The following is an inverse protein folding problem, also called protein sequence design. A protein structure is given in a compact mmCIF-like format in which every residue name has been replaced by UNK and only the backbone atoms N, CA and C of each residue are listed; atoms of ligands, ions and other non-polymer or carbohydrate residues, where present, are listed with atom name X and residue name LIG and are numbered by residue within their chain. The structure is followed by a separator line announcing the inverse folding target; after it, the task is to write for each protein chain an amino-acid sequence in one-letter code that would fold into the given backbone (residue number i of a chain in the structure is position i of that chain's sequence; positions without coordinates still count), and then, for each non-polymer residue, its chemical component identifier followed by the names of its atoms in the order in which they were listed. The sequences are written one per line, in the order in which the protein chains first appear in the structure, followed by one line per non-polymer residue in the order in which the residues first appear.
data_IF_061102022781
#
_entry.id   IF_061102022781
#
_cell.length_a   1.000
_cell.length_b   1.000
_cell.length_c   1.000
_cell.angle_alpha   90.00
_cell.angle_beta   90.00
_cell.angle_gamma   90.00
#
_symmetry.space_group_name_H-M   'P 1'
#
loop_
_entity.id
_entity.type
_entity.pdbx_description
1 polymer ?
#
# COMPACT_ATOMS: atom_id res chain seq x y z
N UNK A 1 -5.73 32.06 11.66
CA UNK A 1 -4.37 32.41 12.16
C UNK A 1 -3.76 34.13 10.80
N UNK A 2 -4.08 33.50 9.94
CA UNK A 2 -3.09 34.80 8.71
C UNK A 2 -4.30 35.63 8.95
N UNK A 3 -6.01 35.72 9.08
CA UNK A 3 -6.69 37.28 9.07
C UNK A 3 -6.60 37.57 10.66
N UNK A 4 -6.42 36.89 11.26
CA UNK A 4 -6.08 37.44 12.83
C UNK A 4 -4.90 38.01 12.45
N UNK A 5 -3.77 38.05 12.78
CA UNK A 5 -2.13 38.59 12.51
C UNK A 5 -2.12 39.47 11.84
N UNK A 6 -2.57 39.83 10.15
CA UNK A 6 -2.46 40.70 8.91
C UNK A 6 -3.76 41.42 8.58
N UNK A 7 -4.75 41.23 9.10
CA UNK A 7 -6.56 41.51 8.77
C UNK A 7 -6.75 41.98 9.61
N UNK A 8 -6.65 41.80 10.77
CA UNK A 8 -7.56 42.04 12.43
C UNK A 8 -8.83 41.91 12.51
N UNK A 9 -8.75 40.32 11.82
CA UNK A 9 -9.75 39.09 11.68
C UNK A 9 -10.69 39.99 10.89
N UNK A 10 -10.56 40.66 9.54
CA UNK A 10 -11.91 40.75 8.56
C UNK A 10 -11.16 40.19 7.87
N UNK A 11 -12.36 40.08 6.77
CA UNK A 11 -12.09 39.41 5.38
C UNK A 11 -11.76 40.71 4.32
N UNK A 12 -10.79 40.43 4.09
CA UNK A 12 -10.37 41.68 2.84
C UNK A 12 -11.14 41.50 1.61
N UNK A 13 -11.03 42.81 0.64
CA UNK A 13 -11.69 42.71 -0.79
C UNK A 13 -11.24 41.39 -1.76
N UNK A 14 -11.47 40.89 -2.02
CA UNK A 14 -11.54 39.71 -2.92
C UNK A 14 -11.02 40.25 -4.58
N UNK A 15 -10.07 40.40 -5.81
CA UNK A 15 -9.73 40.43 -6.92
C UNK A 15 -9.40 39.54 -7.45
N UNK A 16 -10.66 38.05 -7.77
CA UNK A 16 -10.12 37.11 -8.28
C UNK A 16 -9.58 37.10 -9.61
N UNK A 17 -8.56 36.35 -9.86
CA UNK A 17 -7.61 36.13 -11.11
C UNK A 17 -8.32 34.36 -12.06
N UNK A 18 -7.02 34.30 -12.56
CA UNK A 18 -7.42 33.53 -13.27
C UNK A 18 -6.93 32.18 -12.46
N UNK A 19 -6.03 31.71 -11.95
CA UNK A 19 -5.67 31.20 -10.76
C UNK A 19 -6.84 30.29 -9.77
N UNK A 20 -7.40 31.46 -9.25
CA UNK A 20 -8.45 31.34 -8.63
C UNK A 20 -10.19 30.84 -8.99
N UNK A 21 -10.32 31.64 -10.21
CA UNK A 21 -11.32 30.54 -11.47
C UNK A 21 -11.21 28.92 -11.01
N UNK A 22 -9.56 28.58 -11.15
CA UNK A 22 -9.23 27.70 -11.76
C UNK A 22 -9.59 26.66 -10.64
N UNK A 23 -9.31 27.57 -9.17
CA UNK A 23 -9.32 26.54 -7.64
C UNK A 23 -10.75 26.34 -7.61
N UNK A 24 -11.91 27.12 -7.99
CA UNK A 24 -12.46 27.45 -7.41
C UNK A 24 -13.42 26.07 -7.91
N UNK A 25 -13.58 26.03 -9.33
CA UNK A 25 -13.43 25.14 -10.36
C UNK A 25 -13.37 23.66 -10.21
N UNK A 26 -11.91 23.66 -9.52
CA UNK A 26 -11.59 22.03 -9.03
C UNK A 26 -12.18 21.91 -8.04
N UNK A 27 -12.07 22.80 -6.81
CA UNK A 27 -13.17 22.65 -5.59
C UNK A 27 -14.59 22.19 -5.64
N UNK A 28 -15.97 22.90 -7.00
CA UNK A 28 -16.93 22.66 -7.15
C UNK A 28 -17.21 21.12 -7.98
N UNK A 29 -16.02 20.75 -8.62
CA UNK A 29 -15.73 19.40 -9.46
C UNK A 29 -15.34 18.34 -8.24
N UNK A 30 -15.02 18.51 -7.20
CA UNK A 30 -14.70 17.68 -5.80
C UNK A 30 -16.88 17.61 -5.24
N UNK A 31 -16.86 19.03 -4.91
CA UNK A 31 -18.17 19.17 -4.00
C UNK A 31 -19.43 18.03 -5.01
N UNK A 32 -18.97 18.01 -6.30
CA UNK A 32 -20.37 17.43 -6.77
C UNK A 32 -19.44 15.77 -6.93
N UNK A 33 -18.72 15.58 -6.88
CA UNK A 33 -18.52 13.96 -6.62
C UNK A 33 -18.65 13.74 -5.15
N UNK A 34 -18.52 14.80 -4.16
CA UNK A 34 -18.41 14.49 -2.67
C UNK A 34 -20.58 14.00 -2.62
N UNK A 35 -21.39 14.79 -3.39
CA UNK A 35 -22.85 15.00 -3.05
C UNK A 35 -23.44 13.51 -3.90
N UNK A 36 -22.51 13.35 -5.00
CA UNK A 36 -23.06 12.24 -5.72
C UNK A 36 -22.77 10.50 -4.88
N UNK A 37 -21.43 10.69 -4.17
CA UNK A 37 -20.99 9.69 -3.20
C UNK A 37 -22.09 9.54 -2.00
N UNK A 38 -22.32 10.83 -1.50
CA UNK A 38 -23.02 10.62 -0.29
C UNK A 38 -24.84 10.51 -0.47
N UNK A 39 -25.15 10.74 -1.81
CA UNK A 39 -26.44 10.63 -2.68
C UNK A 39 -26.84 8.85 -2.41
N UNK A 40 -25.25 8.18 -2.89
CA UNK A 40 -25.57 6.72 -3.11
C UNK A 40 -24.71 6.01 -1.71
N UNK A 41 -24.70 6.54 -0.73
CA UNK A 41 -24.69 6.24 0.84
C UNK A 41 -22.86 5.73 0.85
N UNK A 42 -22.22 6.61 -0.41
CA UNK A 42 -20.56 5.87 -0.44
C UNK A 42 -20.17 6.49 0.64
N UNK A 43 -19.94 6.60 1.69
CA UNK A 43 -19.36 7.45 2.55
C UNK A 43 -17.44 7.92 2.52
N UNK A 44 -17.15 6.38 2.56
CA UNK A 44 -15.80 6.13 2.16
C UNK A 44 -14.97 7.34 0.92
N UNK A 45 -16.27 7.42 -0.12
CA UNK A 45 -15.64 8.32 -0.90
C UNK A 45 -15.88 9.63 -1.49
N UNK A 46 -17.17 10.36 -0.25
CA UNK A 46 -17.32 10.92 0.06
C UNK A 46 -16.35 11.60 0.98
N UNK A 47 -15.24 11.28 2.01
CA UNK A 47 -14.82 11.74 2.64
C UNK A 47 -13.34 12.00 1.99
N UNK A 48 -13.27 11.01 1.00
CA UNK A 48 -11.57 11.39 0.11
C UNK A 48 -12.06 12.93 -0.60
N UNK A 49 -13.31 12.99 -1.48
CA UNK A 49 -13.43 14.51 -1.83
C UNK A 49 -13.40 15.74 -0.85
N UNK A 50 -13.98 15.21 0.33
CA UNK A 50 -13.39 16.57 1.10
C UNK A 50 -11.91 16.45 1.62
N UNK A 51 -11.31 15.80 1.48
CA UNK A 51 -9.33 15.89 2.06
C UNK A 51 -8.84 16.12 0.79
N UNK A 52 -9.68 15.91 -0.67
CA UNK A 52 -9.48 16.13 -2.08
C UNK A 52 -9.09 17.80 -1.80
N UNK A 53 -10.79 18.24 -1.37
CA UNK A 53 -10.93 19.92 -1.56
C UNK A 53 -9.70 20.21 -0.63
N UNK A 54 -9.52 20.08 0.65
CA UNK A 54 -8.38 20.59 1.42
C UNK A 54 -6.84 20.51 1.04
N UNK A 55 -6.67 19.59 0.38
CA UNK A 55 -5.59 19.09 -0.61
C UNK A 55 -5.03 20.08 -1.56
N UNK A 56 -6.15 20.98 -2.43
CA UNK A 56 -6.39 22.07 -3.76
C UNK A 56 -6.38 23.16 -2.60
N UNK A 57 -6.82 23.73 -1.68
CA UNK A 57 -6.69 24.64 -0.75
C UNK A 57 -5.24 24.94 -0.34
N UNK A 58 -4.69 23.86 -0.05
CA UNK A 58 -3.35 23.87 0.02
C UNK A 58 -2.44 24.27 -0.29
N UNK A 59 -2.46 23.58 -1.97
CA UNK A 59 -1.72 23.45 -2.79
C UNK A 59 -1.57 25.39 -3.19
N UNK A 60 -2.66 25.77 -3.20
CA UNK A 60 -3.15 27.24 -3.84
C UNK A 60 -2.30 28.44 -2.54
N UNK A 61 -2.34 27.76 -1.25
CA UNK A 61 -1.73 28.32 -0.30
C UNK A 61 -0.39 28.49 -0.29
N UNK A 62 0.18 27.35 -0.60
CA UNK A 62 1.68 27.08 -0.80
C UNK A 62 2.21 28.06 -2.21
N UNK A 63 1.40 27.61 -3.15
CA UNK A 63 1.98 28.49 -4.38
C UNK A 63 1.96 30.23 -4.83
N UNK A 64 0.61 30.69 -3.88
CA UNK A 64 0.85 32.23 -3.15
C UNK A 64 1.53 32.10 -2.75
N UNK A 65 2.08 31.99 -1.54
CA UNK A 65 2.99 32.32 -0.27
C UNK A 65 2.53 33.71 -0.11
N UNK A 66 1.22 33.52 0.48
CA UNK A 66 0.07 35.03 1.20
C UNK A 66 1.44 35.62 2.33
N UNK A 67 2.02 34.45 3.30
CA UNK A 67 3.41 35.21 4.30
C UNK A 67 4.20 36.07 3.60
N UNK A 68 4.61 35.62 2.29
CA UNK A 68 5.78 36.36 1.89
C UNK A 68 5.47 37.91 1.16
N UNK A 69 4.48 37.88 0.30
CA UNK A 69 3.50 38.74 -0.35
C UNK A 69 2.65 40.03 0.53
N UNK A 70 2.69 39.36 1.71
CA UNK A 70 2.23 40.56 3.21
C UNK A 70 3.55 41.37 3.31
N UNK A 71 4.55 41.24 3.37
CA UNK A 71 5.71 41.82 3.28
C UNK A 71 5.96 42.56 2.20
N UNK A 72 5.67 42.39 0.73
CA UNK A 72 5.68 43.35 -0.42
C UNK A 72 4.93 44.33 -0.11
N UNK A 73 4.57 45.24 -1.88
CA UNK A 73 4.31 46.30 -2.16
C UNK A 73 2.79 45.77 -1.43
N UNK A 74 2.13 47.30 -1.77
CA UNK A 74 0.63 47.57 -1.57
C UNK A 74 -0.49 46.17 -2.29
N UNK A 75 -0.13 46.01 -3.63
CA UNK A 75 -0.69 45.65 -4.78
C UNK A 75 -0.11 43.71 -4.26
N UNK A 76 0.68 43.61 -3.42
CA UNK A 76 1.16 42.42 -3.29
C UNK A 76 0.11 42.15 -1.89
N UNK A 77 0.12 42.91 -0.96
CA UNK A 77 -1.03 42.58 -0.02
C UNK A 77 -2.40 42.69 -0.23
N UNK A 78 -2.87 43.18 -1.24
CA UNK A 78 -4.13 43.07 -1.83
C UNK A 78 -4.39 41.30 -2.69
N UNK A 79 -2.97 40.90 -3.06
CA UNK A 79 -3.36 39.53 -4.02
C UNK A 79 -3.31 38.58 -2.49
N UNK A 80 -2.24 38.81 -1.33
CA UNK A 80 -2.31 38.05 -0.40
C UNK A 80 -3.78 38.35 0.51
N UNK A 81 -4.46 39.01 0.33
CA UNK A 81 -6.14 39.46 0.55
C UNK A 81 -6.81 38.88 -0.23
N UNK A 82 -6.86 38.27 -0.78
CA UNK A 82 -7.86 37.82 -2.17
C UNK A 82 -7.60 36.31 -1.86
N UNK A 83 -5.89 35.81 -2.07
CA UNK A 83 -5.74 34.30 -1.26
C UNK A 83 -6.40 34.07 0.20
N UNK A 84 -6.47 34.66 0.96
CA UNK A 84 -6.36 34.70 2.40
C UNK A 84 -8.20 34.15 2.40
N UNK A 85 -8.83 35.22 1.55
CA UNK A 85 -10.32 35.33 1.61
C UNK A 85 -10.95 34.14 0.73
N UNK A 86 -10.04 33.75 -0.16
CA UNK A 86 -10.87 32.56 -1.17
C UNK A 86 -11.00 31.28 -0.27
N UNK A 87 -9.40 31.11 0.41
CA UNK A 87 -8.96 30.04 1.33
C UNK A 87 -10.18 29.98 2.90
N UNK A 88 -10.65 31.01 3.23
CA UNK A 88 -11.47 30.74 4.02
C UNK A 88 -12.53 30.66 3.94
N UNK A 89 -13.59 31.23 2.52
CA UNK A 89 -14.69 30.61 1.81
C UNK A 89 -14.23 28.91 1.61
N UNK A 90 -13.38 28.55 0.94
CA UNK A 90 -13.17 26.47 1.45
C UNK A 90 -13.15 26.39 2.19
N UNK A 91 -12.18 26.81 3.19
CA UNK A 91 -12.87 26.71 4.93
C UNK A 91 -14.33 26.51 5.41
N UNK A 92 -14.81 27.49 5.32
CA UNK A 92 -16.21 27.31 5.75
C UNK A 92 -16.97 26.69 4.43
N UNK A 93 -16.78 26.24 3.44
CA UNK A 93 -17.67 25.13 2.45
C UNK A 93 -16.64 23.49 3.34
N UNK A 94 -15.38 23.71 3.88
CA UNK A 94 -15.25 22.57 4.36
C UNK A 94 -16.03 22.12 5.51
N UNK A 95 -16.00 22.79 6.48
CA UNK A 95 -16.59 23.26 8.29
C UNK A 95 -18.67 22.48 7.46
N UNK A 96 -18.93 22.54 6.04
CA UNK A 96 -20.33 22.17 5.89
C UNK A 96 -20.49 21.00 5.55
N UNK A 97 -19.43 20.71 5.08
CA UNK A 97 -19.49 18.88 4.28
C UNK A 97 -18.85 17.95 5.22
N UNK A 98 -17.87 18.83 5.84
CA UNK A 98 -17.54 17.87 7.21
C UNK A 98 -18.48 17.33 8.60
N UNK A 99 -19.50 18.19 8.59
CA UNK A 99 -20.28 17.86 9.35
C UNK A 99 -21.11 16.32 9.35
N UNK A 100 -21.14 15.74 8.84
CA UNK A 100 -21.79 14.61 8.25
C UNK A 100 -20.48 13.34 9.03
N UNK A 101 -19.26 13.82 9.15
CA UNK A 101 -18.43 12.61 9.46
C UNK A 101 -17.71 13.46 10.94
N UNK A 102 -17.43 15.15 11.36
CA UNK A 102 -16.75 15.14 12.46
C UNK A 102 -17.96 16.35 12.97
N UNK A 103 -18.78 16.04 13.43
CA UNK A 103 -20.00 17.72 13.75
C UNK A 103 -18.99 18.63 15.07
N UNK A 104 -18.21 17.33 15.77
CA UNK A 104 -17.44 19.08 16.63
C UNK A 104 -16.43 19.69 16.17
N UNK A 105 -15.90 18.78 15.29
CA UNK A 105 -14.68 19.55 14.55
C UNK A 105 -15.54 20.57 13.41
N UNK A 106 -16.32 20.16 13.01
CA UNK A 106 -17.38 21.34 12.55
C UNK A 106 -17.32 22.31 12.82
N UNK A 107 -18.34 21.98 14.05
CA UNK A 107 -19.04 23.38 14.51
C UNK A 107 -18.13 24.20 15.57
N UNK A 108 -16.64 23.90 15.68
CA UNK A 108 -15.44 24.46 16.47
C UNK A 108 -15.18 25.15 15.02
N UNK A 109 -14.99 25.00 13.88
CA UNK A 109 -14.38 25.31 12.51
C UNK A 109 -15.56 26.79 12.39
N UNK A 110 -17.09 26.37 12.48
CA UNK A 110 -17.76 27.35 12.08
C UNK A 110 -17.74 28.57 13.35
N UNK A 111 -17.59 28.18 14.51
CA UNK A 111 -17.31 29.28 15.92
C UNK A 111 -16.27 29.93 15.80
N UNK A 112 -15.42 29.16 14.92
CA UNK A 112 -14.16 30.31 14.72
C UNK A 112 -14.32 31.13 13.59
N UNK A 113 -15.24 30.87 12.48
CA UNK A 113 -15.39 31.64 11.43
C UNK A 113 -16.39 32.51 11.69
N UNK A 114 -17.13 32.57 13.07
CA UNK A 114 -17.93 33.50 13.21
C UNK A 114 -19.14 33.43 11.99
N UNK A 115 -19.73 32.17 12.21
CA UNK A 115 -20.95 31.51 10.99
C UNK A 115 -22.06 30.99 10.93
N UNK A 116 -23.28 31.09 10.96
CA UNK A 116 -24.38 29.94 11.31
C UNK A 116 -24.40 29.19 11.09
N UNK A 117 -25.10 28.43 11.22
CA UNK A 117 -25.18 26.94 10.35
C UNK A 117 -25.89 26.88 8.56
N UNK A 118 -25.08 26.95 8.05
CA UNK A 118 -25.57 27.06 6.72
C UNK A 118 -25.83 25.86 6.47
N UNK A 119 -26.86 25.89 5.23
CA UNK A 119 -27.61 24.61 4.71
C UNK A 119 -26.91 24.59 3.69
N UNK A 120 -26.48 23.88 3.04
CA UNK A 120 -25.55 23.48 1.27
C UNK A 120 -26.76 24.00 0.74
N UNK A 121 -27.12 25.29 0.02
CA UNK A 121 -28.34 25.79 -0.32
C UNK A 121 -27.67 25.37 -2.26
N UNK A 122 -26.84 25.32 -2.48
CA UNK A 122 -26.18 25.07 -4.27
C UNK A 122 -24.76 24.28 -3.83
N UNK A 123 -25.31 23.83 -5.25
CA UNK A 123 -23.84 22.76 -5.61
C UNK A 123 -22.56 23.57 -6.26
N UNK A 124 -22.89 25.28 -5.84
CA UNK A 124 -21.46 26.07 -6.29
C UNK A 124 -20.88 26.16 -4.86
N UNK A 125 -19.85 26.83 -5.17
CA UNK A 125 -18.79 27.38 -4.23
C UNK A 125 -19.20 28.62 -4.50
N UNK A 126 -19.93 29.35 -3.26
CA UNK A 126 -20.95 30.89 -3.48
C UNK A 126 -19.72 31.34 -2.51
N UNK A 127 -19.81 32.80 -2.25
CA UNK A 127 -18.88 33.43 -1.60
C UNK A 127 -19.55 33.32 -0.13
N UNK A 128 -19.48 32.73 0.44
CA UNK A 128 -20.00 32.20 2.24
C UNK A 128 -19.75 33.35 3.08
N UNK A 129 -18.03 34.29 3.09
CA UNK A 129 -17.70 35.47 4.11
C UNK A 129 -17.67 36.13 2.87
N UNK A 130 -18.67 37.16 2.73
CA UNK A 130 -18.47 37.94 2.29
C UNK A 130 -17.15 39.36 2.89
N UNK A 131 -16.88 40.10 1.81
CA UNK A 131 -15.66 41.35 2.25
C UNK A 131 -16.14 42.28 3.66
N UNK A 132 -15.52 42.54 4.71
CA UNK A 132 -16.09 43.42 5.98
C UNK A 132 -16.27 42.14 6.81
N UNK A 133 -16.78 40.70 6.68
CA UNK A 133 -16.99 40.05 7.78
C UNK A 133 -15.37 39.89 8.68
N UNK A 134 -16.49 39.39 10.15
CA UNK A 134 -15.45 39.49 11.22
C UNK A 134 -15.60 37.68 11.74
N UNK A 135 -14.18 37.34 11.49
CA UNK A 135 -13.90 35.88 12.39
C UNK A 135 -13.86 36.12 13.78
N UNK A 136 -14.14 34.68 14.05
CA UNK A 136 -14.15 34.78 15.36
C UNK A 136 -12.21 34.19 15.97
N UNK A 137 -12.34 33.61 17.13
CA UNK A 137 -11.05 33.32 17.59
C UNK A 137 -10.12 32.36 16.79
N UNK A 138 -9.42 31.92 15.95
CA UNK A 138 -9.19 30.87 15.53
C UNK A 138 -7.84 30.19 16.52
N UNK A 139 -8.36 29.35 16.55
CA UNK A 139 -7.56 28.06 17.44
C UNK A 139 -7.09 26.79 16.65
N UNK A 140 -5.48 25.78 17.02
CA UNK A 140 -5.58 24.46 16.00
C UNK A 140 -6.94 23.45 16.55
N UNK A 141 -6.83 22.80 15.24
CA UNK A 141 -7.97 22.31 14.88
C UNK A 141 -8.31 20.45 15.33
N UNK A 142 -6.61 20.39 15.64
CA UNK A 142 -6.14 18.79 15.38
C UNK A 142 -5.08 18.94 16.46
N UNK A 143 -5.09 18.24 17.25
CA UNK A 143 -3.65 17.73 17.91
C UNK A 143 -3.37 16.47 17.33
N UNK A 144 -2.09 16.58 17.26
CA UNK A 144 -0.79 15.67 16.71
C UNK A 144 -0.91 14.19 17.91
N UNK A 145 -1.35 13.38 17.26
CA UNK A 145 -1.20 12.00 18.39
C UNK A 145 0.09 11.58 18.24
N UNK A 146 0.85 11.52 19.67
CA UNK A 146 2.14 10.80 19.42
C UNK A 146 2.02 9.48 19.94
N UNK A 147 3.34 8.96 19.83
CA UNK A 147 3.80 7.11 19.26
C UNK A 147 3.27 6.48 20.54
N UNK A 148 3.69 7.57 21.82
CA UNK A 148 3.81 7.03 23.49
C UNK A 148 1.84 7.03 23.59
N UNK A 149 1.45 7.49 23.29
CA UNK A 149 0.02 7.46 23.60
C UNK A 149 -0.77 6.24 22.48
N UNK A 150 -0.41 6.25 21.28
CA UNK A 150 -0.63 5.39 20.72
C UNK A 150 -0.70 3.88 20.85
N UNK A 151 0.99 3.55 21.30
CA UNK A 151 1.50 2.45 22.27
C UNK A 151 0.72 2.21 23.37
N UNK A 152 0.32 2.62 24.33
CA UNK A 152 -0.30 2.96 25.31
C UNK A 152 -1.65 2.69 25.20
N UNK A 153 -2.70 3.47 24.14
CA UNK A 153 -3.83 2.52 23.71
C UNK A 153 -3.87 1.39 23.26
N UNK A 154 -2.51 0.91 22.47
CA UNK A 154 -2.82 -0.68 22.25
C UNK A 154 -2.26 -1.39 23.34
N UNK A 155 -1.54 -0.88 24.58
CA UNK A 155 -1.26 -1.96 25.65
C UNK A 155 -3.00 -1.93 26.28
N UNK A 156 -3.88 -1.13 26.28
CA UNK A 156 -4.84 -0.83 26.82
C UNK A 156 -5.90 -1.52 26.40
N UNK A 157 -5.91 -1.42 25.25
CA UNK A 157 -7.18 -2.44 24.19
C UNK A 157 -6.93 -3.31 23.08
N UNK A 158 -5.53 -3.20 22.96
CA UNK A 158 -5.01 -4.25 22.30
C UNK A 158 -5.46 -5.54 22.53
N UNK A 159 -6.25 -6.07 23.51
CA UNK A 159 -6.56 -7.34 24.62
C UNK A 159 -5.27 -8.29 25.05
N UNK A 160 -5.26 -8.96 25.95
CA UNK A 160 -5.05 -10.32 25.38
C UNK A 160 -5.56 -10.82 24.92
N UNK A 161 -5.03 -10.85 23.35
CA UNK A 161 -4.61 -11.72 22.50
C UNK A 161 -4.59 -12.99 23.92
N UNK A 162 -5.11 -14.15 24.19
CA UNK A 162 -4.44 -15.58 24.33
C UNK A 162 -3.68 -15.75 23.20
N UNK A 163 -2.34 -14.72 23.34
CA UNK A 163 -0.96 -15.76 23.16
C UNK A 163 -1.57 -17.01 23.89
N UNK A 164 -2.36 -17.95 23.14
CA UNK A 164 -1.35 -19.16 23.30
C UNK A 164 -0.06 -18.91 22.77
N UNK A 165 0.74 -18.49 23.74
CA UNK A 165 1.93 -19.05 23.71
C UNK A 165 2.24 -20.27 23.08
N UNK A 166 2.03 -20.29 22.06
CA UNK A 166 2.81 -21.86 21.29
C UNK A 166 4.20 -21.89 22.17
N UNK A 167 3.88 -22.36 23.71
CA UNK A 167 4.64 -23.27 24.11
C UNK A 167 6.16 -24.13 22.79
N UNK A 168 7.05 -23.44 22.77
CA UNK A 168 7.59 -24.74 21.59
C UNK A 168 6.95 -25.89 21.62
N UNK A 169 6.30 -26.31 20.34
CA UNK A 169 5.45 -27.53 19.83
C UNK A 169 7.23 -28.20 20.36
N UNK A 170 7.55 -29.19 20.96
CA UNK A 170 8.86 -29.45 21.30
C UNK A 170 9.84 -30.03 19.98
N UNK A 171 10.70 -29.14 19.55
CA UNK A 171 11.50 -28.86 18.62
C UNK A 171 12.38 -30.21 18.08
N UNK A 172 12.38 -31.53 19.07
CA UNK A 172 12.46 -32.32 18.66
C UNK A 172 12.07 -33.44 17.08
N UNK A 173 11.90 -33.03 16.34
CA UNK A 173 12.10 -33.48 14.90
C UNK A 173 12.87 -33.31 13.89
N UNK A 174 14.31 -34.14 14.30
CA UNK A 174 15.37 -34.08 13.69
C UNK A 174 15.07 -35.39 12.82
N UNK A 175 14.78 -35.28 11.40
CA UNK A 175 14.45 -35.96 10.41
C UNK A 175 14.89 -35.47 9.29
N UNK A 176 15.42 -36.02 7.80
CA UNK A 176 15.54 -35.81 6.94
C UNK A 176 14.55 -34.93 6.35
N UNK A 177 14.78 -34.30 5.47
CA UNK A 177 13.64 -33.82 4.64
C UNK A 177 12.72 -34.68 3.88
N UNK A 178 13.18 -35.76 3.29
CA UNK A 178 11.64 -36.89 3.08
C UNK A 178 10.76 -37.43 4.36
N UNK A 179 11.03 -37.30 5.44
CA UNK A 179 10.62 -37.45 6.76
C UNK A 179 9.65 -35.99 7.27
N UNK A 180 10.40 -35.06 6.97
CA UNK A 180 9.31 -33.69 7.38
C UNK A 180 8.23 -33.76 6.04
N UNK A 181 8.76 -34.32 4.93
CA UNK A 181 7.47 -33.97 4.11
C UNK A 181 6.18 -34.70 3.94
N UNK A 182 6.51 -36.04 4.87
CA UNK A 182 5.32 -36.86 4.83
C UNK A 182 4.79 -36.48 6.25
N UNK A 183 4.98 -35.63 7.12
CA UNK A 183 4.83 -34.96 8.06
C UNK A 183 3.60 -33.65 7.71
N UNK A 184 4.17 -32.99 6.67
CA UNK A 184 3.51 -32.00 6.31
C UNK A 184 2.34 -32.55 5.36
N UNK A 185 2.17 -33.68 5.07
CA UNK A 185 1.23 -33.69 4.03
C UNK A 185 0.15 -34.94 4.85
N UNK A 186 0.40 -35.56 6.10
CA UNK A 186 -0.55 -36.10 6.49
C UNK A 186 -1.09 -34.78 7.67
N UNK A 187 -0.24 -33.64 8.09
CA UNK A 187 -1.21 -32.75 8.54
C UNK A 187 -2.07 -31.78 7.80
N UNK A 188 -1.66 -31.89 5.87
CA UNK A 188 -2.53 -31.54 5.12
C UNK A 188 -4.04 -32.05 5.19
N UNK A 189 -3.36 -33.66 5.33
CA UNK A 189 -4.72 -34.10 5.28
C UNK A 189 -5.94 -33.93 6.38
N UNK A 190 -5.32 -34.00 7.38
CA UNK A 190 -6.21 -33.06 8.54
C UNK A 190 -6.29 -32.48 8.62
N UNK A 191 -5.99 -31.53 8.36
CA UNK A 191 -6.44 -29.69 7.90
C UNK A 191 -8.06 -29.86 6.88
N UNK A 192 -7.77 -30.84 6.01
CA UNK A 192 -8.60 -30.87 4.89
C UNK A 192 -9.83 -31.47 5.28
N UNK A 193 -9.70 -32.60 5.99
CA UNK A 193 -10.72 -33.59 6.79
C UNK A 193 -11.76 -32.50 7.79
N UNK A 194 -10.43 -31.31 8.45
CA UNK A 194 -11.14 -30.65 9.39
C UNK A 194 -12.74 -29.53 9.17
N UNK A 195 -11.97 -28.79 7.56
CA UNK A 195 -12.20 -28.12 6.69
C UNK A 195 -13.54 -28.45 6.41
N UNK A 196 -13.73 -29.97 5.95
CA UNK A 196 -14.52 -30.65 4.84
C UNK A 196 -15.39 -30.76 5.85
N UNK A 197 -15.34 -31.51 7.09
CA UNK A 197 -16.57 -32.06 7.97
C UNK A 197 -16.97 -30.55 9.14
N UNK A 198 -16.57 -29.16 8.49
CA UNK A 198 -17.82 -28.17 8.80
C UNK A 198 -17.38 -27.81 10.61
N UNK A 199 -16.03 -28.17 10.84
CA UNK A 199 -15.90 -27.77 12.19
C UNK A 199 -15.48 -26.43 12.02
N UNK A 200 -15.51 -26.15 13.64
CA UNK A 200 -15.90 -24.41 13.83
C UNK A 200 -14.02 -23.93 13.61
N UNK A 201 -14.23 -22.62 13.04
CA UNK A 201 -12.88 -22.09 13.01
C UNK A 201 -11.91 -22.21 14.09
N UNK A 202 -12.31 -22.40 15.15
CA UNK A 202 -11.59 -22.57 16.59
C UNK A 202 -10.70 -24.04 16.53
N UNK A 203 -11.06 -25.07 15.61
CA UNK A 203 -10.78 -26.52 16.16
C UNK A 203 -9.75 -26.48 14.81
N UNK A 204 -10.18 -26.00 13.76
CA UNK A 204 -9.02 -25.69 12.43
C UNK A 204 -8.21 -25.38 12.27
N UNK A 205 -8.23 -23.98 12.88
CA UNK A 205 -6.73 -22.94 13.07
C UNK A 205 -6.10 -23.62 13.54
N UNK A 206 -5.10 -24.23 14.78
CA UNK A 206 -4.21 -24.64 15.50
C UNK A 206 -3.58 -25.26 14.66
N UNK A 207 -4.58 -26.26 13.81
CA UNK A 207 -3.80 -27.82 13.03
C UNK A 207 -3.14 -26.93 11.54
N UNK A 208 -3.78 -25.69 11.17
CA UNK A 208 -3.55 -24.91 10.09
C UNK A 208 -1.77 -24.26 10.44
N UNK A 209 -1.36 -23.63 11.69
CA UNK A 209 -0.74 -23.37 11.90
C UNK A 209 0.48 -24.23 12.21
N UNK A 210 0.47 -25.26 12.88
CA UNK A 210 1.17 -26.24 12.59
C UNK A 210 1.57 -27.09 11.21
N UNK A 211 0.95 -26.43 10.27
CA UNK A 211 0.94 -27.12 8.66
C UNK A 211 1.90 -26.15 8.55
N UNK A 212 1.84 -24.88 8.93
CA UNK A 212 2.29 -23.84 8.15
C UNK A 212 4.20 -24.00 8.34
N UNK A 213 4.11 -24.28 9.91
CA UNK A 213 5.16 -24.28 11.10
C UNK A 213 6.37 -25.59 10.54
N UNK A 214 5.80 -26.38 10.24
CA UNK A 214 5.89 -27.88 8.84
C UNK A 214 6.32 -27.58 7.94
N UNK A 215 5.67 -26.85 7.46
CA UNK A 215 6.36 -26.38 5.83
C UNK A 215 7.29 -25.41 5.65
N UNK A 216 7.72 -24.49 7.08
CA UNK A 216 9.00 -23.20 7.04
C UNK A 216 9.96 -24.48 7.51
N UNK A 217 10.06 -25.54 8.06
CA UNK A 217 11.31 -26.18 8.18
C UNK A 217 11.81 -26.90 7.77
N UNK A 218 10.47 -27.53 6.55
CA UNK A 218 11.10 -28.34 5.52
C UNK A 218 12.11 -27.61 5.05
N UNK A 219 11.47 -26.16 4.28
CA UNK A 219 12.55 -25.18 4.06
C UNK A 219 13.34 -24.61 4.23
N UNK A 220 13.80 -25.06 5.36
CA UNK A 220 15.25 -24.67 6.23
C UNK A 220 15.92 -25.72 6.14
N UNK A 221 15.45 -27.26 6.08
CA UNK A 221 16.11 -28.13 6.02
C UNK A 221 16.61 -28.62 4.30
N UNK A 222 15.80 -28.27 3.64
CA UNK A 222 15.89 -28.02 1.95
C UNK A 222 17.53 -26.78 1.82
N UNK A 223 17.44 -26.34 2.48
CA UNK A 223 18.13 -24.84 2.03
C UNK A 223 19.39 -25.30 2.79
N UNK A 224 19.53 -25.84 3.68
CA UNK A 224 20.64 -26.63 4.53
C UNK A 224 21.24 -27.69 4.24
N UNK A 225 20.69 -28.71 3.33
CA UNK A 225 20.86 -29.49 2.36
C UNK A 225 21.62 -29.24 1.22
N UNK A 226 20.76 -27.89 0.36
CA UNK A 226 21.49 -27.30 -0.70
C UNK A 226 22.98 -26.47 -0.18
N UNK A 227 22.89 -26.04 0.76
CA UNK A 227 24.18 -25.54 0.75
C UNK A 227 25.60 -26.45 1.75
N UNK A 228 25.40 -27.54 1.88
CA UNK A 228 26.58 -28.52 2.14
C UNK A 228 27.31 -28.60 1.25
N UNK A 229 26.86 -29.12 0.30
CA UNK A 229 27.41 -29.03 -1.65
C UNK A 229 28.63 -28.98 -1.80
N UNK A 230 30.11 -29.13 -1.70
CA UNK A 230 31.31 -28.18 -1.79
C UNK A 230 31.34 -27.53 -3.24
N UNK A 231 31.59 -26.32 -3.05
CA UNK A 231 31.49 -25.39 -4.78
C UNK A 231 32.53 -26.43 -5.69
N UNK A 232 33.03 -26.70 -5.07
CA UNK A 232 34.41 -27.58 -6.29
C UNK A 232 33.20 -28.64 -7.27
N UNK A 233 32.54 -28.96 -6.73
CA UNK A 233 31.42 -30.03 -7.86
C UNK A 233 30.59 -29.56 -8.68
N UNK A 234 30.34 -27.81 -8.62
CA UNK A 234 29.47 -27.63 -9.41
C UNK A 234 30.23 -26.87 -10.47
N UNK A 235 31.67 -26.50 -10.15
CA UNK A 235 32.66 -26.18 -11.56
C UNK A 235 33.11 -27.17 -12.31
N UNK A 236 33.31 -28.60 -11.47
CA UNK A 236 33.62 -30.20 -12.68
C UNK A 236 32.20 -30.05 -13.33
N UNK A 237 30.85 -30.34 -12.63
CA UNK A 237 30.10 -30.69 -13.48
C UNK A 237 29.53 -29.97 -14.82
N UNK A 238 30.06 -28.50 -14.77
CA UNK A 238 30.12 -27.63 -15.72
C UNK A 238 30.97 -27.74 -16.64
N UNK A 239 32.78 -28.26 -16.35
CA UNK A 239 33.57 -28.59 -17.61
C UNK A 239 33.33 -29.81 -18.02
N UNK A 240 32.25 -30.74 -17.14
CA UNK A 240 31.90 -32.39 -17.87
C UNK A 240 30.73 -31.77 -18.96
N UNK A 241 29.87 -31.12 -18.40
CA UNK A 241 28.88 -30.99 -19.20
C UNK A 241 29.19 -30.33 -20.93
N UNK A 242 30.26 -29.28 -20.29
CA UNK A 242 30.77 -28.78 -21.73
C UNK A 242 31.71 -29.57 -22.55
N UNK A 243 32.20 -30.83 -22.37
CA UNK A 243 33.07 -31.66 -22.95
C UNK A 243 32.25 -32.61 -23.32
N UNK A 244 31.36 -32.98 -23.09
CA UNK A 244 30.40 -33.93 -23.30
C UNK A 244 29.07 -33.19 -24.23
N UNK A 245 29.08 -31.56 -24.18
CA UNK A 245 28.56 -31.16 -25.43
C UNK A 245 29.13 -30.79 -26.56
N UNK A 246 30.23 -31.11 -26.46
CA UNK A 246 31.41 -30.96 -27.69
C UNK A 246 31.64 -31.83 -28.45
N UNK A 247 31.42 -33.17 -27.57
CA UNK A 247 31.35 -34.49 -27.60
C UNK A 247 29.98 -34.88 -28.75
N UNK A 248 29.04 -34.86 -28.39
CA UNK A 248 27.50 -34.21 -28.94
C UNK A 248 27.67 -33.90 -30.08
N UNK A 249 27.74 -32.67 -30.17
CA UNK A 249 28.10 -31.52 -31.33
C UNK A 249 29.29 -32.45 -32.47
N UNK A 250 30.38 -33.37 -32.30
CA UNK A 250 31.32 -33.21 -33.21
C UNK A 250 30.49 -34.85 -33.76
N UNK A 251 29.78 -35.54 -32.71
CA UNK A 251 29.08 -36.67 -33.54
C UNK A 251 28.04 -36.56 -34.61
N UNK A 252 27.43 -35.56 -34.20
CA UNK A 252 26.83 -34.96 -34.65
C UNK A 252 26.75 -34.27 -36.50
N UNK A 253 27.71 -33.50 -35.97
CA UNK A 253 28.44 -32.97 -37.89
C UNK A 253 29.49 -34.01 -38.30
N UNK A 254 29.65 -34.88 -37.47
CA UNK A 254 30.34 -35.99 -38.12
C UNK A 254 29.72 -37.15 -39.06
N UNK A 255 28.10 -36.91 -39.16
CA UNK A 255 27.13 -37.65 -39.87
C UNK A 255 27.02 -39.29 -39.09
N UNK A 256 27.63 -39.01 -37.45
CA UNK A 256 27.46 -40.85 -37.11
C UNK A 256 25.81 -41.19 -36.65
N UNK A 257 25.80 -42.24 -37.14
CA UNK A 257 24.32 -43.11 -36.58
C UNK A 257 23.66 -42.08 -35.10
N UNK A 258 22.77 -42.08 -35.60
CA UNK A 258 21.68 -41.74 -34.16
C UNK A 258 22.19 -42.89 -33.11
N UNK A 259 21.79 -44.46 -33.08
CA UNK A 259 22.15 -45.04 -32.58
C UNK A 259 23.76 -45.07 -31.78
N UNK A 260 24.62 -44.38 -31.98
CA UNK A 260 26.04 -43.83 -31.54
C UNK A 260 25.56 -42.90 -30.82
N UNK A 261 24.93 -41.27 -31.27
CA UNK A 261 24.51 -40.36 -30.14
C UNK A 261 23.90 -39.99 -29.73
N UNK A 262 22.87 -40.62 -29.64
CA UNK A 262 21.72 -40.89 -28.79
C UNK A 262 22.20 -41.27 -27.04
N UNK A 263 22.78 -41.94 -26.89
CA UNK A 263 23.21 -42.36 -25.65
C UNK A 263 23.94 -41.15 -24.81
N UNK A 264 24.87 -40.24 -25.96
CA UNK A 264 25.60 -39.62 -25.26
C UNK A 264 24.86 -38.01 -24.90
N UNK A 265 23.65 -37.99 -25.87
CA UNK A 265 22.68 -36.94 -25.69
C UNK A 265 22.18 -37.17 -24.21
N UNK A 266 21.77 -38.27 -24.09
CA UNK A 266 20.81 -38.68 -22.58
C UNK A 266 21.94 -38.69 -21.56
N UNK A 267 23.36 -38.84 -21.72
CA UNK A 267 24.28 -38.54 -20.52
C UNK A 267 24.49 -36.80 -20.39
N UNK A 268 24.48 -36.23 -21.54
CA UNK A 268 24.35 -34.55 -21.73
C UNK A 268 23.11 -34.32 -20.85
N UNK A 269 21.64 -35.06 -21.00
CA UNK A 269 20.94 -34.22 -20.50
C UNK A 269 20.64 -34.61 -18.66
N UNK A 270 21.13 -35.93 -18.31
CA UNK A 270 21.85 -36.48 -17.42
C UNK A 270 22.54 -35.74 -16.07
N UNK A 271 23.41 -35.07 -16.75
CA UNK A 271 24.55 -34.40 -16.31
C UNK A 271 23.87 -32.76 -16.06
N UNK A 272 23.08 -31.99 -17.08
CA UNK A 272 22.07 -30.89 -17.04
C UNK A 272 21.14 -30.93 -15.98
N UNK A 273 20.26 -32.34 -15.62
CA UNK A 273 19.65 -32.40 -14.18
C UNK A 273 20.28 -32.45 -13.41
N UNK A 274 21.13 -32.95 -13.00
CA UNK A 274 22.14 -32.75 -12.09
C UNK A 274 22.52 -31.75 -11.50
N UNK A 275 23.31 -30.96 -12.32
CA UNK A 275 23.28 -29.37 -12.21
C UNK A 275 22.60 -28.60 -11.51
N UNK A 276 20.91 -28.97 -12.49
CA UNK A 276 19.38 -28.40 -11.77
C UNK A 276 19.14 -28.49 -10.78
N UNK A 277 19.21 -29.75 -9.97
CA UNK A 277 19.00 -30.01 -8.57
C UNK A 277 19.89 -29.73 -7.79
N UNK A 278 21.20 -28.99 -8.14
CA UNK A 278 22.48 -28.57 -7.20
C UNK A 278 22.34 -27.58 -6.64
N UNK A 279 21.89 -26.46 -8.15
CA UNK A 279 21.82 -24.83 -8.08
C UNK A 279 20.27 -24.72 -8.06
N UNK A 280 19.42 -25.28 -8.27
CA UNK A 280 18.08 -24.28 -8.06
C UNK A 280 17.06 -24.23 -9.34
N UNK A 281 18.24 -24.19 -9.97
CA UNK A 281 18.24 -22.67 -11.61
C UNK A 281 17.43 -24.58 -12.66
N UNK A 282 16.20 -24.10 -13.27
CA UNK A 282 15.53 -25.15 -13.93
C UNK A 282 16.48 -24.87 -15.58
N UNK A 283 16.59 -25.99 -15.95
CA UNK A 283 16.91 -26.53 -17.23
C UNK A 283 15.78 -25.62 -18.21
N UNK A 284 16.06 -25.34 -19.10
CA UNK A 284 15.56 -24.80 -20.43
C UNK A 284 15.49 -25.58 -21.22
N UNK A 285 14.92 -26.38 -21.43
CA UNK A 285 15.03 -27.72 -22.71
C UNK A 285 14.97 -26.71 -24.12
N UNK A 286 15.42 -27.01 -24.44
CA UNK A 286 15.74 -26.62 -26.44
C UNK A 286 14.70 -26.98 -27.21
N UNK A 287 13.70 -26.18 -27.58
CA UNK A 287 12.62 -26.38 -28.08
C UNK A 287 13.30 -27.16 -29.57
N UNK A 288 12.75 -28.64 -29.45
CA UNK A 288 12.74 -29.34 -30.98
C UNK A 288 11.36 -28.97 -32.31
N UNK A 289 12.62 -28.20 -32.83
CA UNK A 289 11.96 -28.00 -34.64
C UNK A 289 11.23 -28.90 -34.67
N UNK A 290 9.74 -29.35 -34.73
CA UNK A 290 8.87 -29.50 -35.12
C UNK A 290 9.11 -29.54 -36.60
N UNK A 291 9.14 -30.71 -37.52
CA UNK A 291 8.87 -30.24 -38.87
C UNK A 291 7.76 -29.54 -39.74
N UNK A 292 7.45 -28.67 -39.99
CA UNK A 292 6.76 -28.38 -41.29
C UNK A 292 7.18 -28.40 -42.45
N UNK A 293 6.63 -29.35 -43.37
CA UNK A 293 6.22 -29.54 -44.50
C UNK A 293 7.16 -31.00 -45.08
#
# INVERSE_FOLDING_TARGET
MFLKNSFKKVIPKMVLNEEDYTLLALCNRELNGYMGALGKAKLRDGIRHILAISKHGNQYMQSNQPWALLKGSDADRARAGTVIGVSSNIVCLLSIILSPYMPETSNTIRKQLNTNDFVLSSSCITNFLPEGHIIGEPSPLFAKIEESEIEDLKKKFGGKQEQQNSKPVDNNIDGDAATIQKLVDEQALLVRKLKEGGKEKAVWQPEVTKLLALKAKLQEVTKKEASSVPIENVKVLEEEIAKQGLLVRKLKEGGAEKSTWQPEVDKLLALKNKLASITGVPVTQPKGKKGKK
#
